data_IF_829984096507
#
_entry.id   IF_829984096507
#
_cell.length_a   1.000
_cell.length_b   1.000
_cell.length_c   1.000
_cell.angle_alpha   90.00
_cell.angle_beta   90.00
_cell.angle_gamma   90.00
#
_symmetry.space_group_name_H-M   'P 1'
#
loop_
_entity.id
_entity.type
_entity.pdbx_description
1 polymer ?
#
# COMPACT_ATOMS: atom_id res chain seq x y z
N UNK A 1 -31.46 30.24 14.72
CA UNK A 1 -29.89 29.58 14.71
C UNK A 1 -29.36 29.04 16.41
N UNK A 2 -29.70 30.06 16.78
CA UNK A 2 -29.74 29.64 18.39
C UNK A 2 -30.31 28.45 19.13
N UNK A 3 -31.71 28.47 19.16
CA UNK A 3 -32.64 27.80 19.51
C UNK A 3 -32.44 26.31 19.00
N UNK A 4 -31.75 25.94 17.98
CA UNK A 4 -31.28 24.17 16.96
C UNK A 4 -30.45 24.08 17.70
N UNK A 5 -30.55 22.55 18.39
CA UNK A 5 -28.92 21.70 19.27
C UNK A 5 -28.10 22.12 18.65
N UNK A 6 -26.85 21.88 19.53
CA UNK A 6 -25.45 21.74 18.71
C UNK A 6 -25.28 20.51 18.04
N UNK A 7 -25.83 19.51 18.34
CA UNK A 7 -25.68 18.17 18.06
C UNK A 7 -26.11 18.22 16.33
N UNK A 8 -27.14 18.60 16.32
CA UNK A 8 -27.50 18.60 14.67
C UNK A 8 -26.32 19.53 13.70
N UNK A 9 -25.62 20.24 14.46
CA UNK A 9 -24.34 20.98 13.56
C UNK A 9 -23.59 19.70 13.28
N UNK A 10 -23.13 19.29 14.57
CA UNK A 10 -22.19 18.57 14.83
C UNK A 10 -22.36 17.04 13.68
N UNK A 11 -23.05 16.56 13.95
CA UNK A 11 -23.76 15.85 13.01
C UNK A 11 -23.73 15.90 11.31
N UNK A 12 -24.19 17.14 11.19
CA UNK A 12 -23.77 17.45 9.86
C UNK A 12 -22.11 17.67 9.28
N UNK A 13 -21.66 17.87 10.24
CA UNK A 13 -20.42 18.66 9.57
C UNK A 13 -19.32 17.62 9.83
N UNK A 14 -19.45 16.26 10.71
CA UNK A 14 -19.47 15.26 10.98
C UNK A 14 -19.46 14.40 9.75
N UNK A 15 -21.26 14.40 8.89
CA UNK A 15 -20.86 14.09 7.55
C UNK A 15 -19.73 14.37 6.16
N UNK A 16 -19.05 15.20 6.37
CA UNK A 16 -17.90 16.28 5.34
C UNK A 16 -17.18 14.74 5.50
N UNK A 17 -17.00 14.49 4.28
CA UNK A 17 -15.65 13.40 4.39
C UNK A 17 -14.23 13.27 4.86
N UNK A 18 -14.00 14.70 4.94
CA UNK A 18 -12.62 14.77 5.32
C UNK A 18 -12.60 15.24 7.20
N UNK A 19 -13.81 14.98 7.62
CA UNK A 19 -13.98 15.26 9.09
C UNK A 19 -14.15 14.02 9.89
N UNK A 20 -13.28 14.23 10.75
CA UNK A 20 -12.98 12.90 12.01
C UNK A 20 -14.31 13.22 13.20
N UNK A 21 -14.38 13.98 13.91
CA UNK A 21 -15.31 14.85 14.60
C UNK A 21 -15.66 16.43 14.86
N UNK A 22 -16.67 16.72 15.34
CA UNK A 22 -16.72 17.83 15.33
C UNK A 22 -17.68 18.60 16.64
N UNK A 23 -17.09 19.48 17.50
CA UNK A 23 -17.73 19.67 18.62
C UNK A 23 -18.24 21.08 18.41
N UNK A 24 -19.36 21.77 18.82
CA UNK A 24 -20.02 22.66 18.67
C UNK A 24 -20.41 23.74 20.17
N UNK A 25 -19.69 24.85 19.90
CA UNK A 25 -19.68 25.72 21.27
C UNK A 25 -20.53 26.66 20.69
N UNK A 26 -22.02 27.27 22.12
CA UNK A 26 -22.22 28.62 21.74
C UNK A 26 -22.12 29.38 22.89
N UNK A 27 -21.25 30.81 22.65
CA UNK A 27 -21.48 31.85 23.45
C UNK A 27 -21.13 33.01 23.01
N UNK A 28 -22.07 33.86 23.81
CA UNK A 28 -22.16 35.17 23.36
C UNK A 28 -22.88 35.33 21.76
N UNK A 29 -24.05 34.85 21.31
CA UNK A 29 -24.51 34.87 20.50
C UNK A 29 -23.43 34.32 18.93
N UNK A 30 -22.61 33.46 19.43
CA UNK A 30 -21.20 33.23 18.68
C UNK A 30 -21.53 31.55 18.79
N UNK A 31 -21.13 30.87 17.49
CA UNK A 31 -21.35 29.44 17.11
C UNK A 31 -19.58 29.34 17.31
N UNK A 32 -19.07 28.21 17.64
CA UNK A 32 -17.61 28.11 17.23
C UNK A 32 -17.60 26.46 16.99
N UNK A 33 -16.78 26.29 16.21
CA UNK A 33 -16.81 24.52 15.51
C UNK A 33 -15.57 24.38 15.95
N UNK A 34 -15.25 23.52 16.58
CA UNK A 34 -13.97 22.48 17.10
C UNK A 34 -13.91 21.83 16.24
N UNK A 35 -13.16 21.07 14.95
CA UNK A 35 -13.56 20.21 13.97
C UNK A 35 -12.15 19.63 14.08
N UNK A 36 -12.05 18.47 14.40
CA UNK A 36 -10.89 17.27 13.86
C UNK A 36 -10.85 16.69 12.46
N UNK A 37 -10.10 16.86 11.98
CA UNK A 37 -9.47 16.12 10.24
C UNK A 37 -9.44 14.61 10.36
N UNK A 38 -9.56 13.76 9.48
CA UNK A 38 -9.38 12.65 9.00
C UNK A 38 -7.74 12.95 8.73
N UNK A 39 -6.37 12.03 9.32
CA UNK A 39 -5.60 11.73 8.30
C UNK A 39 -5.70 11.41 7.82
N UNK A 40 -5.30 11.73 6.60
CA UNK A 40 -4.75 10.98 5.19
C UNK A 40 -3.42 10.91 5.37
N UNK A 41 -3.14 9.21 5.18
CA UNK A 41 -2.11 8.30 4.98
C UNK A 41 -1.02 8.88 3.74
N UNK A 42 -1.86 9.19 2.54
CA UNK A 42 -1.91 9.49 1.12
C UNK A 42 -2.93 9.07 0.06
N UNK A 43 -2.54 9.34 -1.11
CA UNK A 43 -3.63 8.63 -2.09
C UNK A 43 -2.92 8.38 -3.05
N UNK A 44 -3.98 7.12 -3.55
CA UNK A 44 -3.41 6.16 -5.14
C UNK A 44 -4.66 6.39 -5.56
N UNK A 45 -4.57 6.08 -6.86
CA UNK A 45 -4.97 5.83 -8.47
C UNK A 45 -5.96 4.72 -8.78
N UNK A 46 -6.67 4.21 -8.75
CA UNK A 46 -7.50 3.06 -8.98
C UNK A 46 -8.32 3.57 -10.61
N UNK A 47 -8.00 2.89 -11.28
CA UNK A 47 -8.51 3.07 -12.85
C UNK A 47 -8.31 5.00 -13.26
N UNK A 48 -9.54 5.26 -13.29
CA UNK A 48 -9.52 7.33 -14.03
C UNK A 48 -9.07 7.59 -12.28
N UNK A 49 -9.38 6.91 -11.46
CA UNK A 49 -10.42 7.83 -10.45
C UNK A 49 -8.96 8.16 -9.22
N UNK A 50 -8.88 8.97 -8.63
CA UNK A 50 -7.89 9.44 -7.38
C UNK A 50 -8.91 8.74 -5.80
N UNK A 51 -8.48 8.44 -5.00
CA UNK A 51 -8.82 8.09 -3.45
C UNK A 51 -7.83 8.91 -2.93
N UNK A 52 -8.71 9.08 -1.40
CA UNK A 52 -7.54 9.50 -0.30
C UNK A 52 -8.07 8.22 0.48
N UNK A 53 -6.27 7.64 1.17
CA UNK A 53 -6.27 6.64 1.84
C UNK A 53 -6.43 7.58 3.25
N UNK A 54 -7.55 7.24 4.10
CA UNK A 54 -7.20 8.07 5.84
C UNK A 54 -6.48 6.63 6.71
N UNK A 55 -6.41 7.56 7.69
CA UNK A 55 -5.55 6.34 8.72
C UNK A 55 -6.23 5.31 9.29
N UNK A 56 -7.36 5.69 9.35
CA UNK A 56 -8.56 4.34 9.75
C UNK A 56 -8.64 2.85 8.67
N UNK A 57 -7.85 3.07 7.43
CA UNK A 57 -8.04 2.28 6.46
C UNK A 57 -9.15 2.44 5.44
N UNK A 58 -9.89 3.66 5.67
CA UNK A 58 -11.25 3.87 5.04
C UNK A 58 -10.52 4.72 3.45
N UNK A 59 -11.03 4.65 2.34
CA UNK A 59 -10.93 5.32 1.67
C UNK A 59 -12.07 6.14 0.55
N UNK A 60 -11.58 7.22 0.26
CA UNK A 60 -13.26 7.86 -0.31
C UNK A 60 -12.36 8.61 -2.17
N UNK A 61 -13.24 8.27 -2.83
CA UNK A 61 -12.81 8.93 -4.21
C UNK A 61 -12.74 10.42 -4.05
N UNK A 62 -12.07 10.93 -4.83
CA UNK A 62 -11.72 13.08 -4.38
C UNK A 62 -12.03 13.18 -5.81
N UNK A 63 -13.29 14.08 -5.77
CA UNK A 63 -13.88 14.58 -6.30
C UNK A 63 -12.75 16.05 -6.97
N UNK A 64 -13.09 16.13 -8.38
CA UNK A 64 -11.85 17.37 -8.93
C UNK A 64 -11.77 18.69 -8.17
N UNK A 65 -13.03 18.94 -7.52
CA UNK A 65 -12.57 20.01 -6.62
C UNK A 65 -11.92 20.24 -5.56
N UNK A 66 -11.41 18.99 -4.66
CA UNK A 66 -10.55 18.45 -3.90
C UNK A 66 -9.09 18.01 -4.24
N UNK A 67 -9.17 17.32 -5.69
CA UNK A 67 -7.79 17.11 -5.54
C UNK A 67 -6.30 18.51 -5.13
N UNK A 68 -6.55 19.44 -5.08
CA UNK A 68 -5.68 20.17 -4.30
C UNK A 68 -6.01 20.41 -3.14
N UNK A 69 -6.58 19.64 -2.41
CA UNK A 69 -6.60 19.53 -1.02
C UNK A 69 -5.65 17.98 -0.41
N UNK A 70 -5.15 17.05 -1.64
CA UNK A 70 -4.33 15.79 -1.71
C UNK A 70 -2.88 15.95 -2.08
N UNK A 71 -2.36 17.22 -3.35
CA UNK A 71 -1.86 16.97 -3.81
C UNK A 71 -0.47 17.20 -2.53
N UNK A 72 -0.12 17.71 -1.42
CA UNK A 72 0.22 17.45 -0.13
C UNK A 72 0.72 16.44 0.35
N UNK A 73 -0.30 15.02 0.10
CA UNK A 73 0.02 14.21 0.95
C UNK A 73 0.75 12.90 -0.38
N UNK A 74 1.42 11.97 0.33
CA UNK A 74 1.98 11.44 -0.66
C UNK A 74 1.38 10.17 -2.01
N UNK A 75 1.85 10.00 -2.83
CA UNK A 75 1.42 8.99 -3.48
C UNK A 75 1.50 7.38 -3.07
N UNK A 76 0.71 6.91 -3.19
CA UNK A 76 0.56 5.99 -2.98
C UNK A 76 0.96 4.66 -4.32
N UNK A 77 2.13 4.26 -4.67
CA UNK A 77 1.96 3.34 -5.80
C UNK A 77 2.64 2.27 -5.71
N UNK A 78 1.62 1.67 -6.70
CA UNK A 78 1.93 0.06 -6.52
C UNK A 78 1.56 -0.77 -4.82
N UNK A 79 0.88 -0.43 -4.27
CA UNK A 79 0.06 -0.88 -3.03
C UNK A 79 -1.42 -1.57 -3.63
N UNK A 80 -1.16 -2.92 -2.68
CA UNK A 80 -1.97 -3.47 -3.13
C UNK A 80 -3.06 -3.75 -1.75
N UNK A 81 -4.69 -3.64 -1.62
CA UNK A 81 -5.14 -3.60 -0.77
C UNK A 81 -4.72 -3.98 0.69
N UNK A 82 -4.13 -5.01 0.96
CA UNK A 82 -3.11 -5.85 2.21
C UNK A 82 -2.39 -4.89 2.07
N UNK A 83 -1.69 -4.70 1.86
CA UNK A 83 -0.20 -3.58 2.24
C UNK A 83 -0.54 -2.03 2.50
N UNK A 84 -1.78 -1.65 2.02
CA UNK A 84 -2.27 0.08 2.32
C UNK A 84 -3.21 -0.49 4.12
N UNK A 85 -3.53 -1.22 4.30
CA UNK A 85 -4.85 -1.80 5.25
C UNK A 85 -3.63 -1.61 6.28
N UNK A 86 -2.12 -2.65 6.07
CA UNK A 86 -1.01 -2.53 6.50
C UNK A 86 -0.16 -1.34 7.01
N UNK A 87 -0.43 -0.56 6.06
CA UNK A 87 0.03 0.65 6.00
C UNK A 87 -0.59 1.72 7.05
N UNK A 88 -2.05 2.20 7.19
CA UNK A 88 -2.77 2.22 8.20
C UNK A 88 -2.54 2.18 9.28
N UNK A 89 -2.28 0.61 9.65
CA UNK A 89 -2.37 -0.27 11.09
C UNK A 89 -1.01 0.63 11.87
N UNK A 90 0.30 0.86 11.00
CA UNK A 90 1.03 1.02 11.40
C UNK A 90 0.65 3.33 11.96
N UNK A 91 0.49 4.08 10.56
CA UNK A 91 0.38 5.37 10.92
C UNK A 91 -0.74 5.45 12.04
N UNK A 92 -1.84 4.53 12.45
CA UNK A 92 -2.61 4.25 13.79
C UNK A 92 -1.78 3.72 14.81
N UNK A 93 -1.43 2.89 14.90
CA UNK A 93 -0.32 2.82 16.31
C UNK A 93 0.54 3.56 16.26
N UNK A 94 1.58 4.54 15.30
CA UNK A 94 2.66 5.61 15.67
C UNK A 94 1.56 7.09 15.24
N UNK A 95 0.59 7.42 15.58
CA UNK A 95 -0.08 8.59 15.31
C UNK A 95 -0.08 10.10 15.94
N UNK A 96 1.05 9.60 16.99
CA UNK A 96 1.81 11.00 17.78
C UNK A 96 3.29 11.00 17.23
N UNK A 97 3.73 10.20 16.57
CA UNK A 97 4.73 10.63 15.21
C UNK A 97 4.64 10.53 14.39
N UNK A 98 3.46 10.19 13.65
CA UNK A 98 3.51 10.13 11.95
C UNK A 98 2.54 10.81 12.31
N UNK A 99 2.92 12.33 12.27
CA UNK A 99 1.80 13.89 12.14
C UNK A 99 1.38 14.16 10.92
N UNK A 100 0.53 14.74 10.75
CA UNK A 100 0.53 15.38 9.02
C UNK A 100 1.73 15.95 8.46
N UNK A 101 2.19 16.77 9.71
CA UNK A 101 3.42 17.60 9.71
C UNK A 101 4.92 17.04 8.59
N UNK A 102 4.35 15.65 8.86
CA UNK A 102 5.20 14.69 8.73
C UNK A 102 5.36 13.76 6.81
N UNK A 103 4.13 13.42 7.41
CA UNK A 103 3.28 12.68 6.13
C UNK A 103 3.58 14.02 4.89
N UNK A 104 3.18 15.31 4.86
CA UNK A 104 3.57 16.22 3.99
C UNK A 104 4.60 16.81 2.99
N UNK A 105 5.94 15.66 3.95
CA UNK A 105 7.12 15.78 3.33
C UNK A 105 7.34 14.78 3.13
N UNK A 106 6.73 13.76 2.64
CA UNK A 106 6.54 12.14 1.71
C UNK A 106 5.76 13.01 0.30
N UNK A 107 7.08 12.79 -0.76
CA UNK A 107 5.85 12.80 -2.46
C UNK A 107 5.50 11.57 -2.74
N UNK A 108 6.04 10.57 -2.10
CA UNK A 108 5.75 8.79 -3.29
C UNK A 108 5.84 7.86 -1.99
N UNK A 109 5.05 6.89 -1.74
CA UNK A 109 5.63 5.47 -1.03
C UNK A 109 5.51 4.64 -2.38
N UNK A 110 6.07 3.98 -2.68
CA UNK A 110 6.06 2.87 -3.05
C UNK A 110 6.56 1.43 -2.63
N UNK A 111 6.16 0.34 -2.53
CA UNK A 111 6.84 -1.29 -2.12
C UNK A 111 8.22 -1.55 -2.62
N UNK A 112 9.25 -1.78 -1.58
CA UNK A 112 10.06 -2.14 -1.89
C UNK A 112 10.69 -3.57 -1.68
N UNK A 113 10.83 -4.33 -2.02
CA UNK A 113 11.41 -5.62 -2.04
C UNK A 113 12.71 -5.98 -2.19
N UNK A 114 13.49 -6.71 -1.40
CA UNK A 114 14.74 -6.68 -1.39
C UNK A 114 14.91 -8.49 -1.04
N UNK A 115 16.19 -9.15 -1.43
CA UNK A 115 16.38 -10.51 -0.67
C UNK A 115 16.37 -10.71 0.34
N UNK A 116 16.04 -9.89 1.65
CA UNK A 116 16.03 -10.16 2.89
C UNK A 116 15.02 -9.29 3.43
N UNK A 117 14.32 -8.46 3.14
CA UNK A 117 12.67 -7.86 3.35
C UNK A 117 12.22 -7.31 2.12
N UNK A 118 10.76 -8.85 2.29
CA UNK A 118 9.74 -8.07 1.43
C UNK A 118 9.03 -7.18 1.44
N UNK A 119 8.98 -6.55 3.11
CA UNK A 119 7.97 -5.80 3.39
C UNK A 119 8.45 -4.38 3.78
N UNK A 120 9.35 -4.05 2.59
CA UNK A 120 10.31 -2.33 2.28
C UNK A 120 9.04 -1.80 1.65
N UNK A 121 9.60 -0.62 2.35
CA UNK A 121 8.99 0.63 1.57
C UNK A 121 10.36 1.53 0.99
N UNK A 122 10.06 2.27 -0.18
CA UNK A 122 11.06 3.39 -1.10
C UNK A 122 10.18 4.52 -0.63
N UNK A 123 10.32 5.42 -0.15
CA UNK A 123 9.76 7.05 0.38
C UNK A 123 10.73 7.70 -0.05
N UNK A 124 10.10 8.46 -1.37
CA UNK A 124 11.05 9.78 -1.82
C UNK A 124 10.15 10.86 -1.15
N UNK A 125 10.93 11.79 -0.41
CA UNK A 125 10.57 12.78 -0.04
C UNK A 125 10.51 14.37 -1.15
N UNK A 126 9.68 15.17 -0.48
CA UNK A 126 9.77 16.62 -1.32
C UNK A 126 10.97 17.27 -1.47
N UNK A 127 11.80 17.01 -0.69
CA UNK A 127 12.89 17.39 -0.97
C UNK A 127 14.39 16.88 -1.72
N UNK A 128 13.94 15.45 -2.45
CA UNK A 128 14.73 14.65 -3.40
C UNK A 128 15.17 13.49 -3.08
N UNK A 129 15.39 13.58 -1.13
CA UNK A 129 15.75 12.58 -1.00
C UNK A 129 15.40 11.02 -0.53
N UNK A 130 15.33 9.90 -0.59
CA UNK A 130 15.01 8.93 -0.70
C UNK A 130 15.44 7.91 0.57
N UNK A 131 13.89 7.66 1.35
CA UNK A 131 14.11 6.75 2.85
C UNK A 131 13.78 5.18 2.13
N UNK A 132 14.41 4.09 2.79
CA UNK A 132 14.10 3.13 2.78
C UNK A 132 13.99 2.62 4.07
N UNK A 133 12.69 1.81 4.23
CA UNK A 133 11.96 1.63 5.69
C UNK A 133 11.39 0.21 5.49
N UNK A 134 10.86 -0.41 6.75
CA UNK A 134 9.93 -1.48 6.64
C UNK A 134 8.31 -0.75 7.73
N UNK A 135 7.57 -1.59 7.62
CA UNK A 135 6.97 -1.54 8.75
C UNK A 135 6.90 -0.67 9.97
N UNK A 136 8.06 -1.82 10.53
CA UNK A 136 8.41 -1.94 12.11
C UNK A 136 9.14 -0.46 12.04
N UNK A 137 9.99 -0.46 11.26
CA UNK A 137 11.00 1.12 11.28
C UNK A 137 10.69 2.44 11.05
N UNK A 138 9.48 2.46 10.27
CA UNK A 138 8.81 3.69 9.76
C UNK A 138 8.78 4.96 10.90
N UNK A 139 8.10 4.30 11.90
CA UNK A 139 8.45 4.99 13.09
C UNK A 139 9.64 6.20 13.55
N UNK A 140 10.27 5.57 12.82
CA UNK A 140 12.82 6.45 12.82
C UNK A 140 12.41 7.80 11.86
N UNK A 141 11.12 7.97 11.20
CA UNK A 141 11.01 9.14 9.92
C UNK A 141 10.97 10.23 11.32
N UNK A 142 9.89 9.50 12.31
CA UNK A 142 10.58 11.23 13.43
C UNK A 142 11.79 12.35 13.33
N UNK A 143 12.93 11.16 13.19
CA UNK A 143 14.13 11.35 13.43
C UNK A 143 15.05 12.33 11.93
N UNK A 144 13.95 11.85 10.70
CA UNK A 144 14.30 12.81 9.19
C UNK A 144 14.97 13.67 9.68
N UNK A 145 14.10 14.77 10.03
CA UNK A 145 14.91 16.42 10.31
C UNK A 145 16.05 16.79 10.61
N UNK A 146 16.59 15.93 11.78
CA UNK A 146 17.50 15.71 12.71
C UNK A 146 18.75 15.00 12.01
N UNK A 147 18.09 13.86 11.09
CA UNK A 147 19.43 13.45 10.15
C UNK A 147 20.04 14.13 9.04
N UNK A 148 18.93 15.46 8.74
CA UNK A 148 19.08 15.87 7.19
C UNK A 148 20.12 17.25 7.80
N UNK A 149 19.89 17.93 8.84
CA UNK A 149 20.78 18.71 9.28
C UNK A 149 22.17 18.67 9.85
N UNK A 150 22.38 17.14 10.05
CA UNK A 150 23.72 16.62 10.41
C UNK A 150 24.15 16.46 8.88
N UNK A 151 23.43 15.99 7.98
CA UNK A 151 23.87 15.34 6.58
C UNK A 151 24.71 17.01 5.79
N UNK A 152 24.13 18.09 6.56
CA UNK A 152 24.10 19.20 5.77
C UNK A 152 23.13 19.17 4.44
N UNK A 153 22.06 18.70 4.08
CA UNK A 153 21.06 19.12 3.01
C UNK A 153 21.60 18.34 1.58
N UNK A 154 22.63 17.71 1.94
CA UNK A 154 22.64 16.99 0.61
C UNK A 154 21.89 16.15 0.01
N UNK A 155 21.34 15.96 -1.53
CA UNK A 155 20.57 14.47 -1.95
C UNK A 155 21.35 12.99 -1.04
N UNK A 156 20.53 12.79 -0.41
CA UNK A 156 20.83 11.20 -0.14
C UNK A 156 19.79 10.11 0.10
N UNK A 157 20.08 9.35 0.34
CA UNK A 157 19.49 7.76 0.06
C UNK A 157 20.04 7.52 1.98
N UNK A 158 18.75 6.48 2.59
CA UNK A 158 18.67 6.39 3.89
C UNK A 158 17.79 5.34 3.82
N UNK A 159 18.53 4.21 5.02
CA UNK A 159 18.09 3.33 5.45
C UNK A 159 17.87 3.16 6.53
N UNK A 160 16.13 2.66 7.23
CA UNK A 160 16.04 2.64 8.48
C UNK A 160 16.07 1.35 9.36
N UNK A 161 16.44 0.84 9.69
CA UNK A 161 16.49 -0.19 10.56
C UNK A 161 16.18 0.22 12.16
N UNK A 162 15.18 -0.52 12.68
CA UNK A 162 14.48 -0.20 14.08
C UNK A 162 15.49 -1.35 14.86
N UNK A 163 15.54 -2.36 14.09
CA UNK A 163 16.20 -3.46 15.21
C UNK A 163 17.32 -2.97 15.61
N UNK A 164 18.28 -2.85 14.63
CA UNK A 164 19.79 -2.14 15.53
C UNK A 164 19.39 -0.65 15.46
N UNK A 165 18.24 0.24 15.33
CA UNK A 165 18.22 1.09 15.79
C UNK A 165 18.80 2.30 15.20
N UNK A 166 19.60 2.23 13.93
CA UNK A 166 20.51 2.58 13.11
C UNK A 166 19.44 3.34 12.06
N UNK A 167 20.12 4.48 11.33
CA UNK A 167 20.41 5.35 10.59
C UNK A 167 21.30 5.33 9.34
N UNK A 168 21.07 4.68 8.04
CA UNK A 168 22.52 4.40 7.42
C UNK A 168 22.11 5.40 6.38
N UNK A 169 23.14 6.28 5.45
CA UNK A 169 23.19 6.61 4.43
C UNK A 169 23.51 5.73 3.75
N UNK A 170 23.04 5.95 2.44
CA UNK A 170 23.82 4.95 1.57
C UNK A 170 23.96 5.63 -0.01
N UNK A 171 24.66 4.81 -0.99
CA UNK A 171 24.87 5.64 -2.27
C UNK A 171 23.38 4.85 -2.66
N UNK A 172 22.59 5.69 -3.34
CA UNK A 172 21.23 5.78 -3.98
C UNK A 172 21.48 5.01 -5.30
N UNK A 173 22.91 4.24 -5.92
CA UNK A 173 23.14 3.61 -7.34
C UNK A 173 23.74 2.18 -6.76
N UNK A 174 23.97 1.90 -5.82
CA UNK A 174 24.03 0.81 -5.05
C UNK A 174 23.05 -0.36 -5.11
N UNK A 175 21.70 0.46 -4.57
CA UNK A 175 20.85 0.18 -4.18
C UNK A 175 19.74 -0.51 -5.23
N UNK A 176 20.05 0.46 -6.54
CA UNK A 176 19.44 -0.27 -8.06
C UNK A 176 19.93 -0.72 -8.67
N UNK A 177 21.13 -1.09 -8.74
CA UNK A 177 22.10 -1.63 -9.31
C UNK A 177 21.66 -3.59 -8.41
N UNK A 178 21.88 -2.90 -7.60
CA UNK A 178 21.30 -4.30 -6.38
C UNK A 178 20.19 -4.81 -7.41
N UNK A 179 19.48 -4.31 -7.16
CA UNK A 179 17.96 -4.45 -7.75
C UNK A 179 17.55 -5.19 -9.16
N UNK A 180 18.56 -4.54 -10.01
CA UNK A 180 18.99 -5.07 -11.37
C UNK A 180 19.46 -5.96 -11.84
N UNK A 181 20.45 -6.71 -10.87
CA UNK A 181 21.56 -7.71 -10.57
C UNK A 181 20.50 -8.58 -10.41
N UNK A 182 19.29 -8.38 -9.21
CA UNK A 182 18.70 -9.47 -9.13
C UNK A 182 17.33 -9.69 -9.68
N UNK A 183 17.21 -9.22 -10.35
CA UNK A 183 16.14 -8.78 -11.28
C UNK A 183 16.68 -9.52 -12.70
N UNK A 184 18.19 -9.65 -13.18
CA UNK A 184 18.94 -10.20 -13.95
C UNK A 184 19.15 -11.92 -13.70
N UNK A 185 19.25 -12.06 -12.51
CA UNK A 185 19.80 -13.16 -12.02
C UNK A 185 18.44 -14.02 -11.89
N UNK A 186 17.14 -13.71 -11.62
CA UNK A 186 15.92 -14.26 -11.87
C UNK A 186 15.45 -14.63 -13.26
N UNK A 187 15.72 -13.81 -14.48
CA UNK A 187 15.42 -14.17 -15.81
C UNK A 187 16.06 -14.97 -16.22
N UNK A 188 17.80 -15.16 -15.57
CA UNK A 188 18.52 -16.61 -16.29
C UNK A 188 18.70 -17.68 -15.66
N UNK A 189 18.43 -17.62 -14.67
CA UNK A 189 17.49 -19.20 -13.68
C UNK A 189 16.35 -19.56 -14.47
N UNK A 190 15.68 -18.49 -14.71
CA UNK A 190 14.42 -19.04 -15.37
C UNK A 190 14.57 -19.64 -16.74
N UNK A 191 15.59 -19.17 -17.72
CA UNK A 191 15.93 -19.24 -19.08
C UNK A 191 16.93 -20.82 -18.94
N UNK A 192 17.35 -21.31 -18.17
CA UNK A 192 18.44 -22.21 -18.01
C UNK A 192 17.57 -23.53 -16.94
N UNK A 193 16.36 -23.36 -16.38
CA UNK A 193 15.58 -24.47 -16.42
C UNK A 193 14.46 -24.68 -17.51
N UNK A 194 14.11 -23.76 -18.77
CA UNK A 194 13.66 -24.34 -19.54
C UNK A 194 14.45 -24.76 -20.92
N UNK A 195 15.68 -24.72 -20.97
CA UNK A 195 16.62 -25.47 -22.04
C UNK A 195 16.62 -26.66 -21.54
N UNK A 196 16.23 -27.82 -20.70
CA UNK A 196 16.93 -28.87 -20.13
C UNK A 196 15.59 -30.21 -20.22
N UNK A 197 14.47 -29.68 -20.71
CA UNK A 197 13.27 -30.73 -20.95
C UNK A 197 12.94 -31.28 -22.42
N UNK A 198 13.25 -31.01 -23.42
CA UNK A 198 13.50 -32.14 -24.60
C UNK A 198 14.38 -32.73 -24.74
N UNK A 199 13.74 -34.14 -25.01
CA UNK A 199 13.60 -35.38 -25.33
C UNK A 199 13.67 -36.70 -24.21
N UNK A 200 12.82 -37.24 -24.33
CA UNK A 200 12.70 -38.84 -24.47
C UNK A 200 11.45 -39.32 -24.01
N UNK A 201 10.34 -39.50 -25.15
CA UNK A 201 9.29 -40.67 -25.62
C UNK A 201 9.33 -42.09 -24.57
N UNK A 202 8.31 -42.21 -23.58
CA UNK A 202 7.53 -43.94 -24.23
C UNK A 202 7.22 -44.45 -22.86
N UNK A 203 5.86 -44.78 -22.59
CA UNK A 203 5.39 -46.00 -22.68
C UNK A 203 5.28 -46.47 -20.76
N UNK A 204 4.52 -46.27 -20.04
CA UNK A 204 3.12 -47.12 -19.55
C UNK A 204 2.73 -46.86 -18.45
N UNK A 205 1.48 -47.20 -18.14
CA UNK A 205 0.03 -47.19 -17.31
C UNK A 205 0.17 -48.81 -16.99
N UNK A 206 -0.71 -48.94 -16.22
CA UNK A 206 -1.12 -48.10 -14.60
C UNK A 206 -0.45 -48.32 -13.55
N UNK A 207 -0.71 -47.56 -12.74
CA UNK A 207 -1.78 -47.79 -11.22
C UNK A 207 -1.89 -47.04 -10.37
N UNK A 208 -3.12 -46.43 -9.70
CA UNK A 208 -3.45 -46.35 -8.74
C UNK A 208 -3.41 -45.66 -7.17
N UNK A 209 -3.21 -44.29 -7.43
CA UNK A 209 -3.02 -43.87 -6.28
C UNK A 209 -3.81 -42.43 -6.05
N UNK A 210 -4.75 -42.29 -5.17
CA UNK A 210 -5.46 -40.72 -5.36
C UNK A 210 -4.20 -39.58 -4.83
N UNK A 211 -3.75 -38.86 -5.32
CA UNK A 211 -2.96 -37.76 -4.97
C UNK A 211 -4.55 -36.67 -5.28
N UNK A 212 -4.22 -35.72 -4.10
CA UNK A 212 -5.22 -34.94 -4.01
C UNK A 212 -4.06 -33.90 -5.38
N UNK A 213 -4.78 -33.76 -6.33
CA UNK A 213 -4.41 -32.77 -7.41
C UNK A 213 -4.43 -31.20 -6.59
N UNK A 214 -3.51 -30.70 -6.25
CA UNK A 214 -3.29 -28.97 -5.84
C UNK A 214 -3.41 -28.69 -7.39
N UNK A 215 -4.56 -27.73 -8.04
CA UNK A 215 -4.69 -27.37 -9.44
C UNK A 215 -4.20 -25.88 -9.34
N UNK A 216 -2.74 -26.15 -9.94
CA UNK A 216 -2.29 -24.60 -10.03
C UNK A 216 -2.74 -23.49 -10.63
N UNK A 217 -2.19 -22.60 -9.93
CA UNK A 217 -2.86 -21.35 -11.00
C UNK A 217 -1.83 -20.83 -11.80
N UNK A 218 -2.24 -20.76 -13.04
CA UNK A 218 -1.54 -20.70 -14.36
C UNK A 218 -1.22 -19.06 -14.80
N UNK A 219 -0.17 -18.94 -14.96
CA UNK A 219 -0.14 -17.11 -15.14
C UNK A 219 -0.31 -16.84 -16.88
N UNK A 220 -1.50 -16.23 -17.30
CA UNK A 220 -1.46 -15.71 -19.15
C UNK A 220 -0.83 -14.58 -19.25
N UNK A 221 0.23 -14.38 -20.06
CA UNK A 221 1.08 -13.38 -20.51
C UNK A 221 0.28 -12.53 -21.31
N UNK A 222 -0.63 -12.89 -22.01
CA UNK A 222 -0.91 -11.63 -23.18
C UNK A 222 -2.33 -11.23 -22.05
N UNK A 223 -3.06 -11.40 -20.95
CA UNK A 223 -4.09 -10.92 -20.37
C UNK A 223 -3.02 -10.11 -18.84
N UNK A 224 -1.77 -10.54 -18.52
CA UNK A 224 -1.73 -10.77 -17.31
C UNK A 224 -2.03 -10.78 -15.81
N UNK A 225 -3.23 -12.37 -16.08
CA UNK A 225 -3.61 -12.41 -15.38
C UNK A 225 -3.26 -14.03 -14.78
N UNK A 226 -3.70 -14.39 -13.76
CA UNK A 226 -3.62 -16.20 -12.98
C UNK A 226 -5.28 -16.64 -13.52
N UNK A 227 -5.43 -17.86 -14.06
CA UNK A 227 -6.40 -18.63 -14.34
C UNK A 227 -6.11 -19.78 -13.46
N UNK A 228 -7.07 -20.26 -12.59
CA UNK A 228 -7.37 -21.61 -12.16
C UNK A 228 -8.36 -22.56 -12.60
N UNK A 229 -7.86 -23.59 -13.37
CA UNK A 229 -8.96 -24.22 -13.94
C UNK A 229 -9.86 -24.89 -13.10
N UNK A 230 -9.41 -25.28 -11.70
CA UNK A 230 -10.06 -26.39 -11.48
C UNK A 230 -11.53 -25.48 -10.71
N UNK A 231 -11.38 -24.11 -10.34
CA UNK A 231 -12.35 -23.45 -9.60
C UNK A 231 -12.96 -22.29 -10.63
N UNK A 232 -12.51 -22.16 -11.91
CA UNK A 232 -12.85 -21.29 -12.70
C UNK A 232 -12.88 -19.99 -12.30
N UNK A 233 -11.80 -19.50 -11.92
CA UNK A 233 -11.36 -17.93 -11.65
C UNK A 233 -9.53 -17.66 -12.07
N UNK A 234 -10.18 -16.27 -12.32
CA UNK A 234 -8.76 -15.53 -12.60
C UNK A 234 -8.73 -14.53 -10.90
N UNK A 235 -7.06 -14.18 -11.25
CA UNK A 235 -6.41 -13.71 -10.26
C UNK A 235 -5.74 -12.49 -11.32
N UNK A 236 -6.34 -11.12 -10.97
CA UNK A 236 -5.14 -10.34 -11.21
C UNK A 236 -4.26 -9.83 -9.93
N UNK A 237 -2.91 -9.97 -10.21
CA UNK A 237 -1.98 -9.49 -9.76
C UNK A 237 -1.79 -7.91 -8.77
N UNK A 238 -2.16 -7.27 -10.19
CA UNK A 238 -2.09 -5.79 -9.97
C UNK A 238 -2.97 -5.07 -9.14
N UNK A 239 -4.28 -5.85 -9.32
CA UNK A 239 -5.63 -5.07 -8.09
C UNK A 239 -5.83 -6.17 -7.03
N UNK A 240 -5.11 -7.03 -7.49
CA UNK A 240 -5.43 -8.13 -6.40
C UNK A 240 -6.80 -8.51 -5.39
N UNK A 241 -7.35 -8.89 -7.07
CA UNK A 241 -8.89 -8.98 -6.73
C UNK A 241 -9.05 -10.67 -7.76
N UNK A 242 -10.02 -11.14 -7.19
CA UNK A 242 -10.23 -12.50 -7.54
C UNK A 242 -11.69 -12.06 -8.90
N UNK A 243 -11.83 -12.38 -9.68
CA UNK A 243 -13.48 -12.47 -10.55
C UNK A 243 -13.47 -14.08 -11.18
N UNK A 244 -14.59 -14.50 -11.38
CA UNK A 244 -15.10 -15.20 -12.70
C UNK A 244 -15.15 -14.98 -14.28
N UNK A 245 -15.31 -15.93 -14.72
CA UNK A 245 -15.43 -15.70 -16.50
C UNK A 245 -16.80 -15.02 -16.42
N UNK A 246 -17.64 -14.57 -15.68
CA UNK A 246 -18.61 -13.78 -15.76
C UNK A 246 -18.28 -12.59 -15.50
N UNK A 247 -17.14 -12.04 -14.61
CA UNK A 247 -16.51 -10.72 -14.38
C UNK A 247 -17.58 -10.83 -13.01
N UNK A 248 -17.68 -11.47 -12.45
CA UNK A 248 -18.36 -10.99 -10.38
C UNK A 248 -17.26 -11.52 -9.95
N UNK A 249 -16.54 -10.73 -8.49
CA UNK A 249 -15.89 -10.70 -8.15
C UNK A 249 -16.02 -11.14 -6.35
N UNK A 250 -14.66 -11.99 -6.39
CA UNK A 250 -14.80 -12.45 -4.88
C UNK A 250 -13.34 -12.03 -4.32
N UNK A 251 -13.18 -12.23 -2.72
CA UNK A 251 -12.15 -12.21 -1.98
C UNK A 251 -12.37 -13.26 -1.59
N UNK A 252 -10.76 -13.83 -1.09
CA UNK A 252 -10.73 -14.98 -0.50
C UNK A 252 -11.13 -14.56 1.43
N UNK A 253 -11.51 -15.52 2.01
CA UNK A 253 -12.58 -15.34 3.30
C UNK A 253 -11.20 -16.56 4.28
N UNK A 254 -10.65 -15.72 5.07
CA UNK A 254 -9.71 -16.89 5.63
C UNK A 254 -10.30 -17.53 6.63
N UNK A 255 -11.73 -17.28 7.31
CA UNK A 255 -12.18 -17.83 8.06
C UNK A 255 -13.10 -19.22 7.97
N UNK A 256 -13.57 -19.14 6.53
CA UNK A 256 -14.23 -20.14 6.06
C UNK A 256 -13.36 -20.76 4.57
N UNK A 257 -12.41 -20.13 4.95
CA UNK A 257 -11.33 -20.95 3.68
C UNK A 257 -11.99 -21.34 1.99
N UNK A 258 -12.76 -19.75 1.49
CA UNK A 258 -13.18 -20.19 0.39
C UNK A 258 -13.22 -18.49 -0.49
N UNK A 259 -14.24 -18.53 -1.11
CA UNK A 259 -14.32 -17.30 -2.26
C UNK A 259 -15.63 -16.78 -1.91
N UNK A 260 -15.76 -15.87 -1.94
CA UNK A 260 -16.82 -14.82 -1.23
C UNK A 260 -17.19 -14.17 -1.92
N UNK A 261 -18.83 -13.72 -2.52
CA UNK A 261 -18.76 -12.80 -3.42
C UNK A 261 -18.81 -11.24 -2.95
N UNK A 262 -17.99 -10.58 -3.38
CA UNK A 262 -17.66 -9.20 -3.30
C UNK A 262 -19.08 -8.06 -3.78
N UNK A 263 -19.76 -7.87 -3.28
CA UNK A 263 -20.47 -7.00 -3.31
C UNK A 263 -20.66 -5.76 -3.85
#
# INVERSE_FOLDING_TARGET
LYFVPSILFEKRVEKMPFVQSCKVSKKNRKLTFDVQEKLIVGYYVKGDKNFALFQDGTSIEIEEQYLNMIVHFPLLSDFNAKQRKQLCEQFQKHSKILTRDLIEKFAEIVPYKTSYDKNMFKITMQDGNIVYTNLNSIKMLSKYQSVLTKLKGQSVCLVLDSTHSTIEKVNCEDLNSKKKEEEQKKTSEKAETETSQETENQEQQPDNEETENEAEWVYDENTGVYYHEAIGMYYDPNTDEYYDENGTYYYWDEDSQSFVEAY
#
